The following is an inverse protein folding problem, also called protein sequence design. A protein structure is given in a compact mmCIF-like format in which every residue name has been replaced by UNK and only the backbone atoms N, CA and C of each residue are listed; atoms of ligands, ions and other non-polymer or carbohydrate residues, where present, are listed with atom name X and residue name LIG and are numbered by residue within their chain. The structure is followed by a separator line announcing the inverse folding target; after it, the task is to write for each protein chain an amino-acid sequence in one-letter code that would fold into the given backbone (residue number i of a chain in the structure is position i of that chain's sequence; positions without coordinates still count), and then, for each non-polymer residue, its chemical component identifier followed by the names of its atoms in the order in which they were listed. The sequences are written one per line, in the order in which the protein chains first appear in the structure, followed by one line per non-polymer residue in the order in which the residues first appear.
data_IF_656346726706
#
_entry.id   IF_656346726706
#
_cell.length_a   1.000
_cell.length_b   1.000
_cell.length_c   1.000
_cell.angle_alpha   90.00
_cell.angle_beta   90.00
_cell.angle_gamma   90.00
#
_symmetry.space_group_name_H-M   'P 1'
#
loop_
_entity.id
_entity.type
_entity.pdbx_description
1 polymer ?
#
# COMPACT_ATOMS: atom_id res chain seq x y z
N UNK A 1 12.95 -10.79 -29.09
CA UNK A 1 12.69 -9.68 -28.67
C UNK A 1 11.16 -9.92 -27.60
N UNK A 2 11.59 -10.41 -26.30
CA UNK A 2 11.01 -10.72 -25.46
C UNK A 2 10.16 -9.49 -24.46
N UNK A 3 9.10 -9.65 -24.61
CA UNK A 3 8.73 -8.56 -23.72
C UNK A 3 8.00 -9.59 -22.21
N UNK A 4 8.27 -9.17 -20.78
CA UNK A 4 8.85 -9.92 -19.98
C UNK A 4 6.96 -10.40 -19.52
N UNK A 5 7.54 -11.51 -19.54
CA UNK A 5 5.90 -12.75 -19.12
C UNK A 5 4.89 -12.19 -18.46
N UNK A 6 3.55 -11.59 -19.10
CA UNK A 6 2.28 -11.07 -18.82
C UNK A 6 1.35 -12.45 -17.73
N UNK A 7 2.31 -13.03 -16.95
CA UNK A 7 1.35 -13.46 -15.99
C UNK A 7 1.41 -12.76 -14.56
N UNK A 8 -0.39 -12.02 -14.32
CA UNK A 8 -0.90 -11.62 -13.67
C UNK A 8 -0.71 -12.22 -12.30
N UNK A 9 0.73 -11.64 -11.46
CA UNK A 9 -0.14 -12.32 -9.94
C UNK A 9 -1.18 -12.55 -9.34
N UNK A 10 -1.75 -13.62 -9.04
CA UNK A 10 -2.90 -13.77 -8.77
C UNK A 10 -2.55 -13.73 -7.26
N UNK A 11 -1.27 -13.74 -6.88
CA UNK A 11 -0.45 -13.67 -5.39
C UNK A 11 -1.38 -13.17 -4.70
N UNK A 12 -2.06 -13.87 -3.49
CA UNK A 12 -2.49 -13.06 -2.89
C UNK A 12 -1.36 -12.87 -1.92
N UNK A 13 -1.34 -10.93 -1.75
CA UNK A 13 -0.02 -10.44 -0.26
C UNK A 13 -0.79 -10.05 1.22
N UNK A 14 -0.29 -10.57 2.07
CA UNK A 14 -0.10 -10.27 3.10
C UNK A 14 0.08 -9.31 3.29
N UNK A 15 -0.99 -8.20 4.08
CA UNK A 15 -0.59 -6.63 4.44
C UNK A 15 -1.14 -6.55 5.90
N UNK A 16 -0.33 -5.40 6.30
CA UNK A 16 -0.98 -4.94 7.63
C UNK A 16 -1.07 -3.61 7.65
N UNK A 17 -2.40 -2.97 7.96
CA UNK A 17 -2.61 -2.08 8.22
C UNK A 17 -2.71 -1.17 9.37
N UNK A 18 -2.19 -0.49 9.89
CA UNK A 18 -2.20 0.07 11.29
C UNK A 18 -3.49 1.44 11.77
N UNK A 19 -4.18 1.36 12.18
CA UNK A 19 -4.77 2.62 12.31
C UNK A 19 -5.49 2.93 13.84
N UNK A 20 -5.98 3.55 14.38
CA UNK A 20 -6.85 4.07 15.68
C UNK A 20 -7.89 2.93 15.79
N UNK A 21 -8.32 2.76 16.80
CA UNK A 21 -9.42 2.04 17.02
C UNK A 21 -10.72 2.21 16.83
N UNK A 22 -11.48 3.41 16.81
CA UNK A 22 -12.49 3.85 16.17
C UNK A 22 -12.27 3.74 14.52
N UNK A 23 -11.30 3.66 13.81
CA UNK A 23 -11.29 3.64 12.53
C UNK A 23 -10.92 2.24 12.30
N UNK A 24 -10.16 1.13 13.09
CA UNK A 24 -10.49 -0.43 12.93
C UNK A 24 -11.63 -0.77 12.91
N UNK A 25 -12.61 -0.23 13.80
CA UNK A 25 -13.77 -0.97 13.66
C UNK A 25 -15.09 -0.46 12.73
N UNK A 26 -14.58 0.99 11.98
CA UNK A 26 -14.84 1.37 10.98
C UNK A 26 -14.56 0.18 9.87
N UNK A 27 -13.42 0.41 9.79
CA UNK A 27 -12.89 -0.67 8.45
C UNK A 27 -13.48 -2.17 8.69
N UNK A 28 -13.53 -2.54 9.77
CA UNK A 28 -14.64 -4.10 9.82
C UNK A 28 -15.79 -4.51 9.51
N UNK A 29 -16.52 -3.04 9.80
CA UNK A 29 -17.70 -3.05 9.50
C UNK A 29 -18.14 -2.84 7.88
N UNK A 30 -17.62 -1.91 7.65
CA UNK A 30 -17.51 -1.25 6.00
C UNK A 30 -16.51 -1.94 5.10
N UNK A 31 -15.45 -1.29 4.93
CA UNK A 31 -14.15 -1.76 4.25
C UNK A 31 -13.32 -0.14 4.50
N UNK A 32 -12.27 -0.43 3.78
CA UNK A 32 -10.75 0.48 3.73
C UNK A 32 -11.37 2.09 3.35
N UNK A 33 -10.83 2.60 3.32
CA UNK A 33 -11.01 4.18 2.54
C UNK A 33 -9.85 4.63 2.38
N UNK A 34 -9.72 5.16 0.91
CA UNK A 34 -8.72 5.56 0.20
C UNK A 34 -8.61 7.20 1.18
N UNK A 35 -6.61 7.11 1.62
CA UNK A 35 -5.89 8.24 1.53
C UNK A 35 -5.91 8.65 0.63
N UNK A 36 -6.71 9.97 0.92
CA UNK A 36 -6.71 11.18 -0.59
C UNK A 36 -6.43 12.56 0.29
N UNK A 37 -6.08 13.07 1.63
CA UNK A 37 -5.42 13.46 1.97
C UNK A 37 -4.15 14.27 1.76
N UNK A 38 -3.84 15.57 1.06
CA UNK A 38 -2.34 14.94 1.02
C UNK A 38 -1.16 16.09 2.26
N UNK A 39 -0.05 15.69 2.21
CA UNK A 39 0.71 14.89 1.89
C UNK A 39 0.42 13.26 2.09
N UNK A 40 0.71 12.49 0.32
CA UNK A 40 0.52 11.54 0.36
C UNK A 40 1.89 10.99 -0.10
N UNK A 41 2.78 10.21 -0.13
CA UNK A 41 4.49 9.41 0.05
C UNK A 41 4.30 8.17 -1.37
N UNK A 42 3.50 8.11 -1.52
CA UNK A 42 3.08 6.30 -2.62
C UNK A 42 1.39 7.12 -3.68
N UNK A 43 1.20 8.13 -3.52
CA UNK A 43 -0.56 8.90 -4.26
C UNK A 43 -1.50 8.48 -3.05
N UNK A 44 -2.53 8.58 -3.72
CA UNK A 44 -3.98 8.26 -3.42
C UNK A 44 -4.61 6.55 -3.04
N UNK A 45 -4.43 5.96 -1.97
CA UNK A 45 -4.51 4.78 -1.79
C UNK A 45 -4.59 4.27 -0.50
N UNK A 46 -5.06 2.86 -0.42
CA UNK A 46 -4.87 1.97 0.75
C UNK A 46 -3.40 1.66 1.02
N UNK A 47 -3.05 1.92 2.73
CA UNK A 47 -1.43 1.86 2.68
C UNK A 47 -1.25 0.32 3.23
N UNK A 48 -0.44 -0.50 3.48
CA UNK A 48 -0.14 -1.73 4.04
C UNK A 48 1.34 -1.58 3.79
N UNK A 49 1.75 -2.47 5.42
CA UNK A 49 3.43 -2.53 4.96
C UNK A 49 3.34 -4.42 5.06
N UNK A 50 4.81 -4.86 4.90
CA UNK A 50 4.84 -6.00 4.63
C UNK A 50 5.07 -6.60 6.05
N UNK A 51 5.18 -5.80 7.34
CA UNK A 51 5.67 -6.28 8.15
C UNK A 51 4.94 -5.53 9.61
N UNK A 52 4.12 -6.37 10.47
CA UNK A 52 3.91 -5.60 11.80
C UNK A 52 4.85 -4.57 11.86
N UNK A 53 6.19 -4.98 12.35
CA UNK A 53 6.91 -4.15 12.90
C UNK A 53 7.55 -3.18 12.32
N UNK A 54 7.00 -3.05 10.32
CA UNK A 54 7.34 -1.43 10.02
C UNK A 54 6.27 -0.82 10.36
N UNK A 55 4.77 -1.16 10.83
CA UNK A 55 3.77 -0.86 11.18
C UNK A 55 3.69 0.38 12.27
N UNK A 56 5.08 -0.14 13.02
CA UNK A 56 5.20 0.32 14.61
C UNK A 56 6.09 1.47 14.93
N UNK A 57 6.47 1.83 13.48
CA UNK A 57 7.24 3.33 13.30
C UNK A 57 6.23 4.55 12.69
N UNK A 58 4.70 4.26 12.41
CA UNK A 58 4.14 4.95 11.91
C UNK A 58 3.01 5.45 12.84
N UNK A 59 3.16 6.84 13.20
CA UNK A 59 2.95 7.75 13.85
C UNK A 59 1.26 7.55 15.30
N UNK A 60 0.81 5.96 15.24
CA UNK A 60 -0.50 6.04 15.91
C UNK A 60 0.15 4.89 16.60
N UNK A 61 0.78 5.44 18.05
CA UNK A 61 1.36 4.21 19.39
C UNK A 61 0.35 3.74 19.74
N UNK A 62 -1.00 4.40 19.86
CA UNK A 62 -1.78 3.56 20.31
C UNK A 62 -3.10 3.12 19.17
N UNK A 63 -3.69 2.08 18.75
CA UNK A 63 -4.63 1.24 17.98
C UNK A 63 -4.53 -0.25 17.72
N UNK A 64 -4.98 -0.37 16.70
CA UNK A 64 -5.20 -1.88 16.47
C UNK A 64 -4.48 -1.54 14.50
N UNK A 65 -4.14 -3.27 14.29
CA UNK A 65 -3.21 -3.58 13.21
C UNK A 65 -4.43 -5.01 13.08
N UNK A 66 -4.65 -4.13 11.42
CA UNK A 66 -5.51 -5.38 10.48
C UNK A 66 -4.47 -5.99 9.43
N UNK A 67 -4.86 -7.61 9.73
CA UNK A 67 -4.17 -7.94 8.60
C UNK A 67 -5.05 -8.25 7.64
N UNK A 68 -4.85 -8.09 6.52
CA UNK A 68 -5.38 -8.13 5.05
C UNK A 68 -4.86 -9.00 3.83
N UNK A 69 -5.13 -9.81 3.18
CA UNK A 69 -4.82 -10.52 1.71
C UNK A 69 -5.40 -9.59 0.88
N UNK A 70 -4.44 -9.21 0.20
CA UNK A 70 -4.04 -7.74 -1.19
C UNK A 70 -4.34 -8.89 -2.61
N UNK A 71 -5.06 -8.65 -3.46
CA UNK A 71 -5.01 -8.85 -4.37
C UNK A 71 -3.79 -7.99 -5.52
N UNK A 72 -2.34 -7.54 -5.29
CA UNK A 72 -1.86 -6.59 -6.09
C UNK A 72 -1.68 -6.39 -7.00
N UNK A 73 -2.80 -7.24 -8.31
CA UNK A 73 -2.65 -6.53 -9.60
C UNK A 73 -1.15 -6.88 -10.27
N UNK A 74 -1.25 -5.81 -11.40
CA UNK A 74 0.09 -5.74 -11.36
C UNK A 74 0.95 -4.37 -10.88
N UNK A 75 1.96 -4.64 -10.19
CA UNK A 75 2.83 -3.88 -9.34
C UNK A 75 3.57 -3.11 -10.01
N UNK A 76 4.04 -1.91 -9.95
CA UNK A 76 4.80 -0.87 -10.07
C UNK A 76 5.93 -1.07 -8.84
N UNK A 77 7.02 -1.70 -9.06
CA UNK A 77 7.74 -1.61 -7.82
C UNK A 77 8.64 -0.38 -8.14
N UNK A 78 8.84 0.46 -6.97
CA UNK A 78 10.02 1.31 -6.61
C UNK A 78 10.94 1.58 -5.62
N UNK A 79 11.87 2.49 -5.81
CA UNK A 79 12.75 2.83 -4.98
C UNK A 79 13.05 3.82 -4.18
N UNK A 80 13.59 4.56 -3.54
CA UNK A 80 13.74 5.95 -2.81
C UNK A 80 14.06 7.58 -3.62
N UNK A 81 14.47 6.60 -4.96
CA UNK A 81 15.39 7.99 -5.77
C UNK A 81 14.13 8.02 -6.99
N UNK A 82 12.86 7.02 -7.08
CA UNK A 82 11.92 7.39 -7.52
C UNK A 82 10.06 7.65 -6.91
N UNK A 83 10.76 8.18 -5.42
CA UNK A 83 9.81 8.80 -4.75
C UNK A 83 8.79 9.86 -5.32
N UNK A 84 9.68 10.81 -5.98
CA UNK A 84 8.88 12.16 -5.94
C UNK A 84 8.14 11.60 -7.75
N UNK A 85 8.37 10.69 -8.28
CA UNK A 85 7.50 10.45 -9.55
C UNK A 85 5.59 9.95 -9.17
N UNK A 86 5.88 9.41 -7.58
CA UNK A 86 4.34 8.89 -7.37
C UNK A 86 4.17 9.60 -6.05
N UNK A 87 4.92 10.30 -5.45
CA UNK A 87 4.22 11.10 -4.38
C UNK A 87 3.40 12.37 -4.68
N UNK A 88 1.98 11.92 -4.15
CA UNK A 88 0.76 12.91 -4.35
C UNK A 88 -0.13 12.72 -5.33
N UNK A 89 0.02 11.94 -6.31
CA UNK A 89 -0.22 10.99 -7.96
C UNK A 89 -0.65 10.31 -7.67
N UNK A 90 -1.32 9.35 -8.90
CA UNK A 90 -2.50 8.35 -9.09
C UNK A 90 -1.69 8.11 -10.79
N UNK A 91 -0.66 8.63 -11.56
CA UNK A 91 -0.62 8.63 -12.82
C UNK A 91 -0.14 7.18 -13.29
N UNK A 92 0.23 6.55 -12.29
CA UNK A 92 0.51 5.11 -12.83
C UNK A 92 -0.24 4.32 -12.90
N UNK A 93 -1.80 4.30 -12.44
CA UNK A 93 -2.85 3.60 -12.18
C UNK A 93 -3.64 3.28 -13.39
N UNK A 94 -3.25 3.87 -14.83
CA UNK A 94 -3.67 3.05 -15.89
C UNK A 94 -3.08 1.84 -16.36
N UNK A 95 -1.90 1.96 -15.93
CA UNK A 95 -0.77 0.41 -15.85
C UNK A 95 -0.81 -0.25 -14.98
N UNK A 96 -0.85 0.42 -13.47
CA UNK A 96 -0.54 -0.18 -12.47
C UNK A 96 -1.61 -0.57 -11.68
N UNK A 97 -1.94 -1.25 -10.47
CA UNK A 97 -2.91 -1.63 -9.74
C UNK A 97 -2.35 -1.62 -8.61
N UNK A 98 -1.34 -1.68 -8.12
CA UNK A 98 -0.42 -1.57 -6.99
C UNK A 98 1.27 -0.51 -7.24
N UNK A 99 1.17 0.13 -6.20
CA UNK A 99 2.99 0.53 -6.02
C UNK A 99 3.30 -0.52 -4.92
N UNK A 100 4.70 -0.82 -4.76
CA UNK A 100 5.37 -1.51 -3.81
C UNK A 100 7.18 -0.68 -3.77
N UNK A 101 6.95 0.20 -2.89
CA UNK A 101 7.69 0.67 -2.19
C UNK A 101 8.74 -0.63 -1.60
N UNK A 102 10.16 -0.32 -2.45
CA UNK A 102 11.14 -1.69 -1.71
C UNK A 102 11.86 -0.60 -0.57
N UNK A 103 11.75 -0.38 0.64
CA UNK A 103 12.95 0.26 1.40
C UNK A 103 13.89 -0.73 1.51
N UNK A 104 15.20 -0.18 1.31
CA UNK A 104 16.48 0.00 1.48
C UNK A 104 17.46 -1.06 2.64
N UNK A 105 17.63 -2.31 2.11
CA UNK A 105 17.56 -3.36 3.43
C UNK A 105 18.62 -2.80 4.37
#
# INVERSE_FOLDING_TARGET
SDAPNKDPLTTAYIGFHRTDAPAAVNIAYKDFRLSTTRPQMLGHGIYFARSIFHTQLIARRDGAVICAEILMGRVLEIENDELENVSNTNAWHQTFDTIYYRHPR
#
